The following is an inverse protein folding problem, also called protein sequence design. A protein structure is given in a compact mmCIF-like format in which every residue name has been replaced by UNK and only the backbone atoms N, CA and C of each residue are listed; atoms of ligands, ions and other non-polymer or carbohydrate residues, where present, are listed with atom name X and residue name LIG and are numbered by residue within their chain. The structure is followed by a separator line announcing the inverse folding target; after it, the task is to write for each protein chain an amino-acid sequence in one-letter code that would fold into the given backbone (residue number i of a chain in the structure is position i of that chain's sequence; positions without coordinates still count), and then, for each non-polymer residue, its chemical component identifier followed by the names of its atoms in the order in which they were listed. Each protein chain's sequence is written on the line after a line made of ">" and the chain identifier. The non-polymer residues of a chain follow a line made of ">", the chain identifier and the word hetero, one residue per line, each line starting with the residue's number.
data_IF_310868676321
#
_entry.id   IF_310868676321
#
_cell.length_a   1.000
_cell.length_b   1.000
_cell.length_c   1.000
_cell.angle_alpha   90.00
_cell.angle_beta   90.00
_cell.angle_gamma   90.00
#
_symmetry.space_group_name_H-M   'P 1'
#
loop_
_entity.id
_entity.type
_entity.pdbx_description
1 polymer ?
#
# COMPACT_ATOMS: atom_id res chain seq x y z
N UNK A 1 39.22 -16.28 2.72
CA UNK A 1 37.62 -16.94 1.48
C UNK A 1 37.03 -18.11 2.51
N UNK A 2 37.87 -18.73 3.16
CA UNK A 2 37.03 -20.29 4.48
C UNK A 2 36.12 -19.20 5.52
N UNK A 3 36.45 -18.37 5.64
CA UNK A 3 35.54 -17.52 7.20
C UNK A 3 33.78 -17.52 6.86
N UNK A 4 34.26 -16.84 5.28
CA UNK A 4 32.86 -16.39 4.76
C UNK A 4 31.78 -17.63 4.79
N UNK A 5 32.46 -18.95 4.04
CA UNK A 5 31.27 -19.50 4.10
C UNK A 5 30.87 -20.21 5.31
N UNK A 6 31.52 -20.51 6.26
CA UNK A 6 31.50 -21.36 7.50
C UNK A 6 30.79 -19.77 8.21
N UNK A 7 30.22 -18.61 8.07
CA UNK A 7 29.32 -17.90 8.75
C UNK A 7 28.28 -17.76 7.75
N UNK A 8 28.21 -18.25 6.91
CA UNK A 8 26.80 -18.33 6.07
C UNK A 8 26.23 -19.71 6.50
N UNK A 9 27.00 -20.74 6.43
CA UNK A 9 26.39 -21.88 7.14
C UNK A 9 25.73 -22.15 8.27
N UNK A 10 26.60 -21.57 9.16
CA UNK A 10 26.01 -21.09 10.53
C UNK A 10 24.90 -20.10 10.47
N UNK A 11 25.03 -19.34 9.18
CA UNK A 11 23.33 -18.74 9.51
C UNK A 11 22.10 -19.27 8.63
N UNK A 12 22.09 -20.53 8.02
CA UNK A 12 21.09 -21.14 7.50
C UNK A 12 20.57 -21.89 8.03
N UNK A 13 21.64 -22.70 9.24
CA UNK A 13 21.23 -23.58 10.90
C UNK A 13 20.30 -22.49 11.19
N UNK A 14 20.84 -21.36 11.92
CA UNK A 14 20.16 -21.11 12.67
C UNK A 14 18.93 -20.37 12.00
N UNK A 15 18.35 -20.12 10.79
CA UNK A 15 17.35 -19.97 10.21
C UNK A 15 16.04 -21.34 10.10
N UNK A 16 16.69 -22.39 9.66
CA UNK A 16 16.47 -23.51 9.91
C UNK A 16 15.95 -24.15 11.28
N UNK A 17 16.38 -23.84 12.38
CA UNK A 17 16.29 -23.96 13.51
C UNK A 17 14.87 -23.54 13.94
N UNK A 18 15.13 -21.56 14.01
CA UNK A 18 13.51 -20.93 13.45
C UNK A 18 12.22 -21.45 13.28
N UNK A 19 12.85 -21.78 11.93
CA UNK A 19 11.30 -22.49 11.39
C UNK A 19 10.85 -23.65 11.52
N UNK A 20 11.62 -24.68 12.56
CA UNK A 20 11.23 -25.98 13.09
C UNK A 20 10.97 -25.69 14.44
N UNK A 21 11.33 -24.73 15.19
CA UNK A 21 10.55 -24.39 16.52
C UNK A 21 9.47 -23.15 16.21
N UNK A 22 9.08 -23.01 15.39
CA UNK A 22 8.08 -21.85 14.87
C UNK A 22 8.53 -20.81 15.85
N UNK A 23 9.27 -20.42 15.50
CA UNK A 23 9.62 -18.74 16.49
C UNK A 23 9.36 -17.92 15.13
N UNK A 24 8.28 -17.68 14.69
CA UNK A 24 8.02 -16.60 14.00
C UNK A 24 8.57 -15.20 13.78
N UNK A 25 8.22 -14.75 14.92
CA UNK A 25 9.05 -13.89 15.36
C UNK A 25 10.47 -13.55 15.17
N UNK A 26 11.13 -14.60 15.48
CA UNK A 26 12.93 -13.87 14.84
C UNK A 26 12.87 -14.53 13.44
N UNK A 27 12.13 -15.11 12.95
CA UNK A 27 12.01 -15.74 11.80
C UNK A 27 11.93 -14.84 10.88
N UNK A 28 10.88 -13.98 11.36
CA UNK A 28 10.33 -12.40 10.37
C UNK A 28 11.65 -11.38 10.70
N UNK A 29 12.17 -10.98 12.28
CA UNK A 29 13.17 -9.83 11.71
C UNK A 29 14.27 -10.58 10.90
N UNK A 30 14.36 -11.68 10.98
CA UNK A 30 15.49 -12.04 9.84
C UNK A 30 14.89 -11.63 8.38
N UNK A 31 14.11 -12.24 8.14
CA UNK A 31 13.79 -11.83 6.96
C UNK A 31 13.81 -10.16 6.54
N UNK A 32 13.06 -9.29 7.67
CA UNK A 32 12.91 -7.88 7.26
C UNK A 32 14.84 -7.73 7.28
N UNK A 33 15.53 -8.36 7.82
CA UNK A 33 17.05 -7.43 7.80
C UNK A 33 17.70 -7.89 6.78
N UNK A 34 17.20 -8.58 5.44
CA UNK A 34 17.75 -8.59 4.24
C UNK A 34 17.00 -8.33 3.44
N UNK A 35 15.71 -7.85 3.15
CA UNK A 35 14.60 -6.79 2.61
C UNK A 35 14.53 -5.64 2.74
N UNK A 36 15.97 -5.07 3.39
CA UNK A 36 16.29 -3.76 2.98
C UNK A 36 15.30 -2.61 3.73
N UNK A 37 14.26 -2.90 5.04
CA UNK A 37 13.19 -2.17 5.28
C UNK A 37 13.60 -1.47 6.75
N UNK A 38 14.72 -0.64 6.23
CA UNK A 38 14.96 0.85 6.45
C UNK A 38 13.53 1.53 5.68
N UNK A 39 12.62 1.56 6.23
CA UNK A 39 11.67 2.62 5.77
C UNK A 39 12.72 3.66 5.62
N UNK A 40 13.56 4.05 5.10
CA UNK A 40 13.69 5.55 4.37
C UNK A 40 12.69 6.06 4.13
N UNK A 41 12.47 6.70 5.50
CA UNK A 41 10.94 7.62 5.21
C UNK A 41 10.96 8.53 3.82
N UNK A 42 10.43 7.72 2.47
CA UNK A 42 10.54 8.48 1.35
C UNK A 42 8.58 9.34 1.76
N UNK A 43 8.43 9.21 3.09
CA UNK A 43 7.15 10.08 3.42
C UNK A 43 7.54 11.40 3.38
N UNK A 44 9.05 11.66 4.41
CA UNK A 44 8.98 13.05 4.76
C UNK A 44 9.61 14.43 4.16
N UNK A 45 8.95 13.97 2.71
CA UNK A 45 9.58 14.71 1.31
C UNK A 45 9.33 16.58 1.66
N UNK A 46 10.01 17.10 1.10
CA UNK A 46 9.75 18.59 1.23
C UNK A 46 8.46 19.19 0.78
N UNK A 47 7.97 20.50 1.86
CA UNK A 47 6.54 20.24 1.89
C UNK A 47 6.28 22.23 0.97
N UNK A 48 5.83 22.52 0.12
CA UNK A 48 5.43 24.38 0.29
C UNK A 48 4.34 24.89 1.04
N UNK A 49 4.70 25.89 1.68
CA UNK A 49 3.67 26.94 2.62
C UNK A 49 2.74 27.49 1.65
N UNK A 50 1.88 28.10 2.42
CA UNK A 50 0.57 28.96 1.29
C UNK A 50 0.86 29.90 0.25
N UNK A 51 2.91 30.50 0.18
CA UNK A 51 3.39 31.04 0.28
C UNK A 51 4.16 30.55 -1.72
N UNK A 52 4.25 29.32 -1.59
CA UNK A 52 4.96 28.49 -2.20
C UNK A 52 6.30 28.65 -2.18
N UNK A 53 6.95 28.49 -0.68
CA UNK A 53 7.93 28.42 -0.17
C UNK A 53 7.98 26.93 0.31
N UNK A 54 9.00 26.32 -0.28
CA UNK A 54 9.91 25.23 0.11
C UNK A 54 10.31 24.87 1.44
N UNK A 55 9.45 24.07 2.30
CA UNK A 55 10.00 23.81 3.33
C UNK A 55 10.29 22.35 3.90
N UNK A 56 11.79 22.21 4.34
CA UNK A 56 12.17 20.89 4.78
C UNK A 56 12.44 20.82 6.15
N UNK A 57 12.23 21.78 7.19
CA UNK A 57 11.93 21.52 8.96
C UNK A 57 10.65 20.66 9.19
N UNK A 58 11.44 20.08 9.71
CA UNK A 58 10.36 18.92 10.86
C UNK A 58 8.72 19.88 11.07
N UNK A 59 9.12 20.40 11.97
CA UNK A 59 8.74 21.07 12.76
C UNK A 59 7.46 22.24 11.84
N UNK A 60 7.86 23.08 10.75
CA UNK A 60 7.47 23.81 9.86
C UNK A 60 6.23 23.02 8.96
N UNK A 61 7.27 21.92 8.56
CA UNK A 61 6.02 20.98 8.00
C UNK A 61 4.67 20.92 8.70
N UNK A 62 4.85 20.47 10.03
CA UNK A 62 4.10 19.75 11.02
C UNK A 62 2.73 20.85 11.23
N UNK A 63 3.32 22.27 11.01
CA UNK A 63 2.21 23.65 11.48
C UNK A 63 1.82 23.52 10.07
N UNK A 64 2.46 23.19 8.73
CA UNK A 64 1.80 23.40 7.79
C UNK A 64 0.42 22.68 7.54
N UNK A 65 0.81 21.34 7.65
CA UNK A 65 -0.03 20.44 7.74
C UNK A 65 -1.33 20.62 8.85
N UNK A 66 -1.06 21.05 10.00
CA UNK A 66 -2.07 21.35 11.22
C UNK A 66 -3.11 22.34 10.51
N UNK A 67 -2.12 23.36 10.05
CA UNK A 67 -2.99 25.01 8.89
C UNK A 67 -4.20 23.92 8.04
N UNK A 68 -3.38 23.15 6.96
CA UNK A 68 -4.15 22.63 6.02
C UNK A 68 -5.40 21.74 6.74
N UNK A 69 -5.35 21.17 7.26
CA UNK A 69 -6.21 20.07 7.97
C UNK A 69 -7.24 20.83 8.70
N UNK A 70 -6.46 21.73 9.52
CA UNK A 70 -7.76 22.65 10.73
C UNK A 70 -8.46 23.42 9.62
N UNK A 71 -8.04 23.92 8.55
CA UNK A 71 -9.07 24.64 7.44
C UNK A 71 -10.04 23.90 7.01
N UNK A 72 -9.26 22.69 6.33
CA UNK A 72 -10.61 21.48 5.62
C UNK A 72 -11.67 21.21 6.56
N UNK A 73 -11.11 21.11 7.77
CA UNK A 73 -12.36 20.55 9.10
C UNK A 73 -13.17 21.92 9.29
N UNK A 74 -12.65 22.93 9.10
CA UNK A 74 -13.92 23.87 9.18
C UNK A 74 -14.34 24.36 7.83
N UNK A 75 -14.16 23.71 6.80
CA UNK A 75 -14.58 23.92 5.83
C UNK A 75 -16.11 23.21 5.73
N UNK A 76 -17.19 24.54 5.66
CA UNK A 76 -18.92 24.51 6.27
C UNK A 76 -19.54 24.56 4.76
N UNK A 77 -18.34 25.18 4.08
CA UNK A 77 -18.58 25.72 2.22
C UNK A 77 -19.46 24.08 1.70
N UNK A 78 -19.40 22.90 2.29
CA UNK A 78 -19.82 21.50 1.15
C UNK A 78 -19.02 21.96 0.00
N UNK A 79 -18.11 22.03 -0.24
CA UNK A 79 -17.17 22.14 -1.42
C UNK A 79 -17.02 20.34 -1.43
N UNK A 80 -16.68 19.74 -0.71
CA UNK A 80 -17.14 18.47 -1.13
C UNK A 80 -18.14 17.78 -1.78
N UNK A 81 -19.50 18.37 -1.13
CA UNK A 81 -20.71 17.60 -1.67
C UNK A 81 -20.94 19.16 -3.38
N UNK A 82 -20.44 19.87 -3.75
CA UNK A 82 -21.02 21.06 -4.58
C UNK A 82 -20.23 20.35 -6.08
N UNK A 83 -21.37 19.66 -6.58
CA UNK A 83 -21.15 19.05 -8.08
C UNK A 83 -20.47 20.00 -9.11
N UNK A 84 -20.75 21.02 -9.31
CA UNK A 84 -20.08 22.20 -10.20
C UNK A 84 -19.01 22.51 -9.85
N UNK A 85 -18.28 22.64 -8.53
CA UNK A 85 -16.91 22.35 -8.45
C UNK A 85 -15.62 21.58 -8.79
N UNK A 86 -16.43 20.32 -8.57
CA UNK A 86 -16.21 18.77 -9.35
C UNK A 86 -15.73 18.57 -10.55
N UNK A 87 -17.17 18.81 -11.19
CA UNK A 87 -17.32 19.44 -12.90
C UNK A 87 -16.19 19.86 -13.47
N UNK A 88 -16.00 20.91 -13.11
CA UNK A 88 -14.72 21.96 -13.98
C UNK A 88 -13.29 21.70 -13.25
N UNK A 89 -13.72 20.43 -12.42
CA UNK A 89 -11.94 19.95 -12.02
C UNK A 89 -11.56 18.29 -12.83
N UNK A 90 -12.57 17.46 -12.36
CA UNK A 90 -12.43 16.28 -13.62
C UNK A 90 -12.58 16.47 -14.96
N UNK A 91 -11.34 16.43 -15.37
CA UNK A 91 -11.17 16.33 -17.22
C UNK A 91 -12.20 15.43 -16.89
N UNK A 92 -12.96 16.04 -18.50
CA UNK A 92 -14.40 15.00 -18.69
C UNK A 92 -14.15 14.28 -19.20
N UNK A 93 -12.43 13.61 -19.92
CA UNK A 93 -12.33 12.14 -19.89
C UNK A 93 -12.68 11.42 -18.80
N UNK A 94 -13.92 10.98 -18.85
CA UNK A 94 -14.82 9.98 -18.39
C UNK A 94 -14.61 8.85 -19.73
N UNK A 95 -13.17 7.93 -20.06
CA UNK A 95 -13.12 7.17 -21.08
C UNK A 95 -14.47 6.37 -20.88
N UNK A 96 -15.51 6.33 -21.86
CA UNK A 96 -16.39 5.28 -21.70
C UNK A 96 -15.79 4.24 -21.69
N UNK A 97 -15.99 3.24 -21.22
CA UNK A 97 -15.63 1.34 -21.20
C UNK A 97 -16.99 1.03 -21.54
N UNK A 98 -17.36 0.68 -22.68
CA UNK A 98 -18.33 -0.21 -22.97
C UNK A 98 -18.36 -1.59 -22.93
N UNK A 99 -17.27 -2.06 -22.44
CA UNK A 99 -16.93 -3.24 -22.06
C UNK A 99 -17.97 -3.13 -20.66
N UNK A 100 -18.38 -2.23 -19.84
CA UNK A 100 -19.47 -2.35 -18.62
C UNK A 100 -20.75 -2.88 -19.03
N UNK A 101 -20.99 -2.09 -19.94
CA UNK A 101 -22.29 -2.66 -20.38
C UNK A 101 -22.83 -3.84 -21.45
N UNK A 102 -21.86 -4.73 -21.31
CA UNK A 102 -21.51 -5.91 -22.14
C UNK A 102 -22.20 -6.77 -20.87
N UNK A 103 -22.80 -7.66 -21.43
CA UNK A 103 -23.00 -8.91 -20.62
C UNK A 103 -22.39 -9.54 -20.53
N UNK A 104 -22.07 -9.83 -19.03
CA UNK A 104 -21.20 -10.92 -18.48
C UNK A 104 -21.52 -11.95 -19.05
N UNK A 105 -20.68 -12.80 -19.43
CA UNK A 105 -20.83 -14.22 -19.71
C UNK A 105 -19.75 -15.34 -18.83
N UNK A 106 -19.74 -16.70 -18.54
CA UNK A 106 -19.29 -17.24 -17.67
C UNK A 106 -17.71 -17.08 -18.11
N UNK A 107 -17.47 -17.69 -19.31
CA UNK A 107 -15.64 -17.20 -18.99
C UNK A 107 -15.21 -15.84 -18.58
N UNK A 108 -15.60 -15.01 -18.54
CA UNK A 108 -15.70 -13.40 -18.16
C UNK A 108 -14.98 -13.67 -16.52
N UNK A 109 -16.58 -14.76 -15.89
CA UNK A 109 -16.55 -14.88 -14.62
C UNK A 109 -15.12 -16.29 -14.36
N UNK A 110 -15.01 -17.08 -14.96
CA UNK A 110 -13.79 -18.19 -14.29
C UNK A 110 -12.61 -17.54 -14.91
N UNK A 111 -11.80 -16.55 -16.18
CA UNK A 111 -10.91 -15.66 -16.34
C UNK A 111 -10.73 -14.74 -14.87
N UNK A 112 -11.75 -14.11 -14.32
CA UNK A 112 -11.30 -13.29 -13.22
C UNK A 112 -10.87 -14.14 -11.98
N UNK A 113 -12.18 -15.12 -11.99
CA UNK A 113 -11.12 -16.31 -11.20
C UNK A 113 -10.03 -16.26 -10.84
N UNK A 114 -9.48 -17.26 -12.36
CA UNK A 114 -8.28 -17.66 -12.30
C UNK A 114 -7.18 -16.47 -11.95
N UNK A 115 -7.32 -15.51 -12.18
CA UNK A 115 -6.44 -14.13 -12.23
C UNK A 115 -6.47 -13.88 -10.89
N UNK A 116 -7.40 -14.35 -10.13
CA UNK A 116 -7.31 -13.69 -8.43
C UNK A 116 -5.93 -14.43 -7.92
N UNK A 117 -4.61 -13.18 -7.38
CA UNK A 117 -3.81 -13.92 -6.61
C UNK A 117 -3.94 -14.82 -5.31
N UNK A 118 -3.18 -16.25 -5.68
CA UNK A 118 -3.02 -17.34 -4.31
C UNK A 118 -2.61 -16.38 -3.32
N UNK A 119 -2.32 -17.03 -2.43
CA UNK A 119 -1.97 -16.88 -0.93
C UNK A 119 -2.22 -15.66 -0.48
N UNK A 120 -3.58 -15.15 -0.85
CA UNK A 120 -3.75 -13.30 0.37
C UNK A 120 -4.55 -13.74 1.32
N UNK A 121 -4.27 -12.81 2.11
CA UNK A 121 -5.38 -12.87 3.39
C UNK A 121 -6.71 -12.89 2.70
N UNK A 122 -7.62 -13.33 3.03
CA UNK A 122 -9.21 -13.57 3.13
C UNK A 122 -9.85 -11.93 3.18
N UNK A 123 -10.71 -11.58 2.16
CA UNK A 123 -11.21 -10.80 2.93
C UNK A 123 -12.35 -10.78 4.46
N UNK A 124 -13.11 -9.74 4.13
CA UNK A 124 -14.37 -9.72 5.53
C UNK A 124 -15.19 -11.11 5.93
N UNK A 125 -14.81 -11.78 4.83
CA UNK A 125 -16.07 -12.64 4.85
C UNK A 125 -14.76 -14.61 4.99
N UNK A 126 -13.76 -14.30 5.25
CA UNK A 126 -12.77 -15.38 6.09
C UNK A 126 -12.74 -16.67 4.60
N UNK A 127 -13.26 -16.46 3.71
CA UNK A 127 -13.15 -17.25 2.64
C UNK A 127 -11.58 -16.69 1.72
N UNK A 128 -10.49 -18.06 1.44
CA UNK A 128 -9.22 -18.18 0.78
C UNK A 128 -9.82 -18.04 -0.77
N UNK A 129 -9.12 -17.24 -1.63
CA UNK A 129 -9.12 -17.38 -2.79
C UNK A 129 -8.95 -18.64 -3.52
N UNK A 130 -8.48 -19.53 -2.96
CA UNK A 130 -8.25 -20.81 -3.48
C UNK A 130 -9.35 -21.70 -3.89
N UNK A 131 -10.38 -21.23 -2.81
CA UNK A 131 -11.80 -22.42 -2.73
C UNK A 131 -12.32 -21.21 -3.71
N UNK A 132 -12.47 -20.46 -3.64
CA UNK A 132 -12.95 -19.59 -5.35
C UNK A 132 -12.76 -20.47 -6.82
N UNK A 133 -11.26 -20.63 -6.77
CA UNK A 133 -11.02 -21.77 -7.74
C UNK A 133 -10.97 -22.97 -8.08
N UNK A 134 -11.97 -23.64 -7.08
CA UNK A 134 -11.88 -24.93 -7.20
C UNK A 134 -13.58 -25.38 -8.04
#
# INVERSE_FOLDING_TARGET
>A
MANRKAQHAKRLKKIADQILNNDSKSYWRYIKSYTGNSFQNIADGPVYDKKKNLCTEKLEKIKIWTNHFSELAKDTTGNSRCADKWENLISSDCDYYPECESTIVWSDITDALADTPNNKAPGADGVPSEIWKL
#
